data_IF_825471008193
#
_entry.id   IF_825471008193
#
_cell.length_a   1.000
_cell.length_b   1.000
_cell.length_c   1.000
_cell.angle_alpha   90.00
_cell.angle_beta   90.00
_cell.angle_gamma   90.00
#
_symmetry.space_group_name_H-M   'P 1'
#
loop_
_entity.id
_entity.type
_entity.pdbx_description
1 polymer ?
#
# COMPACT_ATOMS: atom_id res chain seq x y z
N UNK A 1 22.44 20.55 2.25
CA UNK A 1 21.72 21.30 1.13
C UNK A 1 20.42 20.90 0.92
N UNK A 2 19.43 21.40 1.27
CA UNK A 2 17.84 20.77 0.69
C UNK A 2 17.48 21.05 -0.65
N UNK A 3 17.30 19.48 -1.14
CA UNK A 3 17.31 18.85 -2.54
C UNK A 3 16.51 18.73 -2.77
N UNK A 4 15.85 18.43 -4.07
CA UNK A 4 14.63 17.79 -4.32
C UNK A 4 14.78 16.28 -4.49
N UNK A 5 13.56 15.85 -3.96
CA UNK A 5 14.33 14.26 -3.59
C UNK A 5 12.96 13.06 -4.42
N UNK A 6 13.15 12.13 -4.93
CA UNK A 6 11.86 11.35 -5.86
C UNK A 6 11.99 10.03 -5.11
N UNK A 7 11.24 9.86 -5.03
CA UNK A 7 11.08 8.36 -4.63
C UNK A 7 10.43 7.17 -5.25
N UNK A 8 10.57 6.31 -6.39
CA UNK A 8 9.86 5.34 -6.63
C UNK A 8 9.54 3.71 -5.74
N UNK A 9 8.33 3.68 -5.55
CA UNK A 9 8.25 2.49 -4.94
C UNK A 9 7.54 1.25 -5.93
N UNK A 10 7.96 0.51 -6.20
CA UNK A 10 7.87 -1.07 -7.06
C UNK A 10 6.72 -2.19 -6.09
N UNK A 11 5.64 -1.64 -6.25
CA UNK A 11 4.86 -2.69 -5.48
C UNK A 11 4.51 -3.66 -6.30
N UNK A 12 3.08 -4.55 -5.48
CA UNK A 12 2.82 -5.89 -6.24
C UNK A 12 1.64 -5.19 -7.09
N UNK A 13 0.92 -4.57 -6.73
CA UNK A 13 -0.42 -3.88 -7.69
C UNK A 13 0.01 -3.06 -8.02
N UNK A 14 0.83 -1.76 -8.03
CA UNK A 14 1.34 -0.23 -8.27
C UNK A 14 2.52 -0.26 -7.94
N UNK A 15 3.01 0.90 -9.41
CA UNK A 15 4.36 1.66 -9.45
C UNK A 15 3.98 2.88 -9.07
N UNK A 16 4.87 3.61 -7.64
CA UNK A 16 4.13 4.47 -7.36
C UNK A 16 4.75 5.39 -7.30
N UNK A 17 5.11 6.96 -8.21
CA UNK A 17 5.77 8.07 -7.78
C UNK A 17 5.80 9.56 -7.14
N UNK A 18 7.15 9.80 -6.08
CA UNK A 18 6.44 11.02 -5.79
C UNK A 18 7.73 11.82 -5.79
N UNK A 19 7.33 13.18 -6.33
CA UNK A 19 8.84 14.40 -6.17
C UNK A 19 8.55 15.19 -4.94
N UNK A 20 9.16 15.73 -4.22
CA UNK A 20 9.13 16.67 -3.33
C UNK A 20 10.02 17.63 -3.26
N UNK A 21 9.87 18.80 -3.17
CA UNK A 21 11.06 19.86 -3.28
C UNK A 21 12.26 19.78 -2.27
N UNK A 22 12.89 21.22 -2.02
CA UNK A 22 13.46 21.20 -1.40
C UNK A 22 13.34 21.55 -0.02
N UNK A 23 11.89 22.40 -0.04
CA UNK A 23 10.80 22.96 1.30
C UNK A 23 10.06 21.69 2.11
N UNK A 24 10.24 20.79 1.18
CA UNK A 24 9.19 19.38 1.22
C UNK A 24 7.51 19.97 0.84
N UNK A 25 7.19 20.57 0.02
CA UNK A 25 6.20 20.50 -1.15
C UNK A 25 6.09 19.45 -2.17
N UNK A 26 5.07 19.10 -2.13
CA UNK A 26 5.21 17.79 -3.03
C UNK A 26 4.70 18.27 -4.69
N UNK A 27 6.00 17.80 -5.39
CA UNK A 27 5.77 18.65 -6.60
C UNK A 27 4.87 17.60 -7.74
N UNK A 28 4.82 16.43 -7.30
CA UNK A 28 4.37 15.61 -8.42
C UNK A 28 3.94 14.10 -7.26
N UNK A 29 2.79 13.32 -7.37
CA UNK A 29 2.99 12.16 -7.14
C UNK A 29 1.82 11.50 -7.92
N UNK A 30 2.30 10.05 -8.13
CA UNK A 30 1.75 9.53 -9.44
C UNK A 30 1.63 7.95 -9.07
N UNK A 31 0.15 7.23 -9.46
CA UNK A 31 0.17 5.88 -8.98
C UNK A 31 -0.29 5.41 -11.07
N UNK A 32 0.04 4.70 -11.02
CA UNK A 32 0.31 3.54 -11.79
C UNK A 32 0.05 1.82 -11.53
N UNK A 33 -1.03 1.29 -11.68
CA UNK A 33 -1.53 -0.06 -11.57
C UNK A 33 -0.53 -0.83 -12.83
N UNK A 34 0.48 -1.97 -12.21
CA UNK A 34 1.57 -2.30 -13.16
C UNK A 34 1.27 -3.94 -12.70
N UNK A 35 0.71 -4.14 -12.05
CA UNK A 35 0.00 -5.83 -11.34
C UNK A 35 1.75 -6.53 -11.77
N UNK A 36 2.88 -6.10 -11.13
CA UNK A 36 4.16 -6.45 -11.21
C UNK A 36 3.84 -8.32 -10.62
N UNK A 37 3.04 -8.28 -9.42
CA UNK A 37 2.98 -9.50 -8.62
C UNK A 37 1.97 -10.25 -8.92
N UNK A 38 1.34 -9.86 -10.26
CA UNK A 38 0.50 -10.95 -10.94
C UNK A 38 0.82 -12.54 -10.94
N UNK A 39 0.61 -13.60 -10.32
CA UNK A 39 0.79 -14.70 -10.78
C UNK A 39 2.09 -15.54 -9.61
N UNK A 40 3.18 -13.98 -9.05
CA UNK A 40 4.42 -14.77 -8.62
C UNK A 40 4.01 -15.61 -7.32
N UNK A 41 2.89 -15.53 -6.71
CA UNK A 41 2.38 -16.56 -5.32
C UNK A 41 2.55 -17.79 -6.04
N UNK A 42 2.14 -17.97 -7.17
CA UNK A 42 2.64 -19.25 -7.74
C UNK A 42 3.75 -19.76 -8.50
N UNK A 43 3.63 -18.92 -9.11
CA UNK A 43 5.29 -19.30 -10.29
C UNK A 43 6.61 -18.85 -9.05
N UNK A 44 7.09 -18.45 -8.53
CA UNK A 44 8.43 -17.67 -8.07
C UNK A 44 8.76 -16.41 -8.98
N UNK A 45 8.05 -15.95 -9.95
CA UNK A 45 8.82 -15.74 -11.03
C UNK A 45 7.85 -14.13 -11.43
N UNK A 46 8.61 -12.81 -11.67
CA UNK A 46 7.81 -11.68 -12.20
C UNK A 46 7.72 -12.38 -13.79
N UNK A 47 6.83 -12.28 -14.14
CA UNK A 47 6.68 -12.75 -15.68
C UNK A 47 6.80 -11.62 -16.60
N UNK A 48 7.21 -12.15 -18.19
CA UNK A 48 8.01 -11.12 -18.90
C UNK A 48 6.91 -9.41 -18.85
N UNK A 49 5.82 -9.94 -18.88
CA UNK A 49 4.91 -9.17 -19.67
C UNK A 49 4.42 -7.86 -18.55
N UNK A 50 4.74 -8.53 -17.23
CA UNK A 50 4.40 -7.83 -15.91
C UNK A 50 5.83 -6.69 -16.14
N UNK A 51 6.96 -7.52 -15.85
CA UNK A 51 8.32 -6.51 -15.93
C UNK A 51 8.12 -5.33 -17.16
N UNK A 52 7.65 -5.61 -18.48
CA UNK A 52 7.47 -4.62 -19.89
C UNK A 52 6.72 -3.34 -19.17
N UNK A 53 5.25 -4.19 -18.33
CA UNK A 53 4.54 -3.23 -18.12
C UNK A 53 5.28 -2.26 -17.20
N UNK A 54 5.78 -2.75 -15.93
CA UNK A 54 6.24 -2.24 -15.15
C UNK A 54 7.11 -1.22 -15.37
N UNK A 55 8.24 -1.48 -16.09
CA UNK A 55 9.87 -0.63 -17.08
C UNK A 55 9.12 0.18 -17.66
N UNK A 56 7.86 0.29 -18.50
CA UNK A 56 7.64 1.52 -19.42
C UNK A 56 7.15 2.35 -18.35
N UNK A 57 6.44 1.97 -17.11
CA UNK A 57 5.83 3.06 -16.26
C UNK A 57 7.38 3.93 -15.69
N UNK A 58 8.18 3.20 -15.45
CA UNK A 58 9.30 3.37 -14.55
C UNK A 58 10.50 4.39 -15.55
N UNK A 59 10.53 4.28 -17.07
CA UNK A 59 11.02 5.09 -17.69
C UNK A 59 10.31 6.37 -18.14
N UNK A 60 8.82 6.28 -17.89
CA UNK A 60 7.95 7.64 -17.92
C UNK A 60 8.81 8.10 -16.38
N UNK A 61 8.42 7.59 -15.11
CA UNK A 61 9.06 8.18 -14.00
C UNK A 61 10.40 9.08 -14.37
N UNK A 62 11.50 8.04 -14.74
CA UNK A 62 12.37 8.76 -14.78
C UNK A 62 12.63 10.01 -15.42
N UNK A 63 12.20 10.28 -16.93
CA UNK A 63 12.11 11.85 -17.14
C UNK A 63 11.12 12.76 -16.99
N UNK A 64 10.01 11.99 -15.87
CA UNK A 64 9.81 13.43 -14.74
C UNK A 64 10.92 13.86 -13.76
N UNK A 65 11.81 12.58 -12.99
CA UNK A 65 12.53 12.96 -12.20
C UNK A 65 13.91 14.05 -12.66
N UNK A 66 14.20 13.62 -13.93
CA UNK A 66 14.98 14.01 -14.43
C UNK A 66 14.64 15.24 -15.04
N UNK A 67 13.77 16.07 -14.88
CA UNK A 67 12.77 17.34 -15.07
C UNK A 67 13.38 18.01 -13.92
N UNK A 68 12.54 17.82 -12.91
CA UNK A 68 13.10 17.95 -11.34
C UNK A 68 14.66 18.14 -11.05
N UNK A 69 15.59 17.78 -11.85
CA UNK A 69 16.66 17.65 -10.77
C UNK A 69 16.70 16.75 -9.39
N UNK A 70 15.99 15.57 -9.42
CA UNK A 70 15.99 15.14 -8.02
C UNK A 70 16.50 14.07 -7.59
N UNK A 71 17.21 14.00 -6.47
CA UNK A 71 17.84 12.61 -5.99
C UNK A 71 16.85 11.51 -6.15
N UNK A 72 17.18 10.73 -6.43
CA UNK A 72 16.20 9.36 -6.99
C UNK A 72 16.39 8.39 -6.00
N UNK A 73 15.66 7.91 -5.20
CA UNK A 73 15.20 6.41 -4.40
C UNK A 73 14.18 5.54 -4.90
N UNK A 74 14.74 4.04 -5.02
CA UNK A 74 14.13 3.13 -5.56
C UNK A 74 13.64 2.18 -4.83
N UNK A 75 12.86 1.47 -4.75
CA UNK A 75 12.30 0.36 -3.75
C UNK A 75 11.45 -0.59 -4.15
N UNK A 76 11.74 -1.90 -3.62
CA UNK A 76 11.04 -3.08 -4.66
C UNK A 76 10.26 -3.46 -3.09
N UNK A 77 9.44 -3.88 -2.98
CA UNK A 77 8.65 -5.08 -2.06
C UNK A 77 8.51 -5.97 -2.04
N UNK A 78 7.13 -6.66 -1.77
CA UNK A 78 6.96 -8.24 -1.56
C UNK A 78 7.10 -8.71 -2.51
N UNK A 79 6.47 -8.70 -4.11
CA UNK A 79 6.65 -9.29 -5.14
C UNK A 79 7.91 -9.38 -5.90
N UNK A 80 9.04 -8.26 -5.30
CA UNK A 80 10.44 -8.47 -5.75
C UNK A 80 11.21 -9.63 -4.55
N UNK A 81 10.61 -9.42 -3.32
CA UNK A 81 11.03 -10.26 -2.36
C UNK A 81 10.92 -11.58 -2.90
N UNK A 82 9.56 -11.89 -3.09
CA UNK A 82 8.84 -13.75 -3.91
C UNK A 82 9.95 -14.04 -4.80
N UNK A 83 10.06 -12.99 -5.91
CA UNK A 83 10.73 -13.56 -7.35
C UNK A 83 12.18 -13.67 -7.06
N UNK A 84 12.68 -15.14 -7.86
CA UNK A 84 13.44 -15.32 -7.86
C UNK A 84 14.68 -14.52 -9.22
N UNK A 85 13.83 -13.89 -9.75
CA UNK A 85 14.28 -13.23 -11.10
C UNK A 85 14.56 -11.84 -10.71
N UNK A 86 14.25 -11.23 -9.71
CA UNK A 86 14.28 -9.72 -9.35
C UNK A 86 15.69 -8.80 -9.47
N UNK A 87 17.05 -9.79 -9.38
CA UNK A 87 17.74 -9.13 -9.89
C UNK A 87 17.89 -8.59 -11.25
N UNK A 88 17.32 -9.49 -11.78
CA UNK A 88 17.46 -9.55 -13.65
C UNK A 88 16.40 -7.96 -13.62
N UNK A 89 15.39 -8.21 -13.11
CA UNK A 89 14.62 -6.66 -13.20
C UNK A 89 15.20 -5.86 -12.39
N UNK A 90 15.89 -5.96 -11.22
CA UNK A 90 16.54 -4.51 -10.94
C UNK A 90 17.88 -3.99 -11.84
N UNK A 91 18.62 -4.87 -12.47
CA UNK A 91 19.20 -4.09 -13.70
C UNK A 91 18.38 -3.73 -14.77
N UNK A 92 17.41 -4.27 -15.04
CA UNK A 92 16.77 -3.40 -16.10
C UNK A 92 16.47 -2.05 -15.69
N UNK A 93 15.69 -1.39 -14.23
CA UNK A 93 15.61 -0.59 -13.86
C UNK A 93 16.72 0.08 -13.48
N UNK A 94 17.52 -0.10 -12.75
CA UNK A 94 19.19 0.49 -13.00
C UNK A 94 19.58 1.23 -14.33
N UNK A 95 19.47 -0.01 -15.53
CA UNK A 95 19.70 0.54 -16.90
C UNK A 95 18.89 1.76 -17.68
N UNK A 96 17.15 1.88 -16.96
CA UNK A 96 16.44 2.87 -16.76
C UNK A 96 16.51 3.85 -16.20
N UNK A 97 16.68 4.09 -14.99
CA UNK A 97 16.78 5.51 -14.42
C UNK A 97 18.40 6.01 -14.23
N UNK A 98 19.49 4.49 -13.84
CA UNK A 98 20.66 5.06 -13.67
C UNK A 98 21.03 5.30 -11.81
N UNK A 99 19.76 4.92 -11.30
CA UNK A 99 19.54 4.63 -9.88
C UNK A 99 19.36 2.94 -9.46
N UNK A 100 20.46 2.84 -8.28
CA UNK A 100 20.01 0.84 -7.96
C UNK A 100 18.88 1.12 -6.76
N UNK A 101 17.71 0.28 -7.29
CA UNK A 101 16.93 -0.64 -6.83
C UNK A 101 17.08 -0.81 -5.26
N UNK A 102 16.58 -0.83 -4.46
CA UNK A 102 16.65 -1.57 -3.21
C UNK A 102 15.87 -2.07 -2.29
N UNK A 103 16.09 -3.58 -2.67
CA UNK A 103 14.80 -4.59 -1.78
C UNK A 103 14.57 -4.20 -0.23
N UNK A 104 13.55 -3.74 -0.03
CA UNK A 104 12.89 -3.75 1.18
C UNK A 104 12.72 -5.00 1.98
N UNK A 105 13.31 -5.22 3.37
CA UNK A 105 13.22 -6.33 3.82
C UNK A 105 11.62 -5.96 4.66
N UNK A 106 10.75 -6.74 5.13
CA UNK A 106 9.41 -6.10 5.47
C UNK A 106 9.19 -5.77 6.77
N UNK A 107 10.13 -5.52 7.41
CA UNK A 107 10.23 -4.76 8.72
C UNK A 107 10.66 -3.37 8.28
N UNK A 108 11.59 -2.89 7.30
CA UNK A 108 12.37 -1.93 6.57
C UNK A 108 10.45 -1.05 6.09
N UNK A 109 10.29 -1.85 5.15
CA UNK A 109 8.80 -1.52 4.56
C UNK A 109 7.50 -0.98 5.34
N UNK A 110 7.36 -1.59 6.66
CA UNK A 110 6.51 -1.16 7.77
C UNK A 110 6.74 -0.29 8.34
N UNK A 111 8.39 -0.07 9.11
CA UNK A 111 8.75 1.16 9.72
C UNK A 111 8.76 2.35 8.53
N UNK A 112 9.15 2.24 7.32
CA UNK A 112 8.72 3.43 6.42
C UNK A 112 7.49 3.80 6.40
N UNK A 113 6.73 3.27 5.87
CA UNK A 113 5.29 3.28 5.68
C UNK A 113 4.87 3.51 7.09
N UNK A 114 5.08 3.11 8.20
CA UNK A 114 4.21 3.89 9.29
C UNK A 114 4.72 5.08 9.41
N UNK A 115 5.92 5.61 9.23
CA UNK A 115 6.36 6.91 9.43
C UNK A 115 5.70 7.76 8.38
N UNK A 116 5.55 7.35 7.28
CA UNK A 116 4.68 8.26 5.91
C UNK A 116 3.45 8.20 6.59
N UNK A 117 2.75 7.44 7.19
CA UNK A 117 1.32 7.39 6.91
C UNK A 117 0.77 8.69 8.23
N UNK A 118 2.03 8.46 9.46
CA UNK A 118 1.49 9.35 10.48
C UNK A 118 1.99 10.88 10.37
N UNK A 119 3.13 11.26 9.89
CA UNK A 119 3.80 12.22 9.91
C UNK A 119 3.08 13.22 9.37
N UNK A 120 1.58 13.28 8.88
CA UNK A 120 0.97 14.77 8.18
C UNK A 120 0.03 14.89 8.69
N UNK A 121 -0.63 13.23 10.02
CA UNK A 121 -1.62 13.52 10.93
C UNK A 121 -1.47 14.09 12.31
N UNK A 122 -2.72 14.47 12.63
CA UNK A 122 -2.56 15.14 14.57
C UNK A 122 -1.85 14.36 15.34
N UNK A 123 -0.78 14.70 15.93
CA UNK A 123 -0.69 13.94 17.01
C UNK A 123 -1.16 13.44 17.81
N UNK A 124 -1.38 11.96 18.75
CA UNK A 124 -2.42 11.38 19.34
C UNK A 124 -1.64 10.80 20.72
N UNK A 125 -1.67 11.03 21.91
CA UNK A 125 -1.54 10.20 22.88
C UNK A 125 -1.57 8.88 22.96
N UNK A 126 -0.40 7.83 22.99
CA UNK A 126 -0.51 6.57 23.30
C UNK A 126 -0.30 6.30 21.74
N UNK A 127 0.09 4.72 21.61
CA UNK A 127 0.24 4.54 20.05
C UNK A 127 -0.49 4.13 19.17
N UNK A 128 -0.16 4.40 17.98
CA UNK A 128 -0.71 4.44 16.41
C UNK A 128 -0.26 3.09 15.96
N UNK A 129 -1.59 2.10 15.53
CA UNK A 129 -1.18 1.02 14.95
C UNK A 129 -1.62 1.84 13.20
N UNK A 130 -0.86 1.18 12.22
CA UNK A 130 -1.13 1.27 10.48
C UNK A 130 -1.12 0.01 9.65
N UNK A 131 -2.36 -0.04 9.30
CA UNK A 131 -2.76 -1.36 8.66
C UNK A 131 -2.99 -1.13 6.81
N UNK A 132 -1.34 -1.63 6.31
CA UNK A 132 -1.00 -1.20 4.95
C UNK A 132 -1.69 -2.40 4.41
N UNK A 133 -2.63 -2.32 3.13
CA UNK A 133 -2.83 -3.25 2.62
C UNK A 133 -2.10 -3.23 1.18
N UNK A 134 -1.41 -4.06 0.92
CA UNK A 134 -0.81 -4.06 0.08
C UNK A 134 -1.33 -5.20 -1.69
N UNK A 135 -0.28 -5.28 -2.47
CA UNK A 135 -0.87 -5.64 -3.59
C UNK A 135 -0.31 -7.60 -3.12
N UNK A 136 0.74 -8.01 -2.53
CA UNK A 136 0.75 -9.17 -1.92
C UNK A 136 1.21 -9.44 -0.42
N UNK A 137 1.02 -8.51 0.26
CA UNK A 137 1.09 -8.24 1.68
C UNK A 137 0.38 -7.45 2.56
N UNK A 138 -0.01 -7.99 3.69
CA UNK A 138 -0.92 -6.97 4.85
C UNK A 138 -0.03 -6.72 5.91
N UNK A 139 0.34 -5.14 6.27
CA UNK A 139 1.43 -5.34 7.54
C UNK A 139 0.19 -4.42 8.38
N UNK A 140 0.43 -4.83 10.04
CA UNK A 140 0.26 -4.47 10.47
C UNK A 140 1.09 -3.77 11.92
N UNK A 141 1.39 -2.73 12.34
CA UNK A 141 2.90 -1.73 12.04
C UNK A 141 2.49 -1.01 13.86
N UNK A 142 2.69 -0.82 14.74
CA UNK A 142 2.31 -0.40 16.19
C UNK A 142 3.36 0.51 16.18
N UNK A 143 3.65 2.21 16.49
CA UNK A 143 4.86 2.78 16.98
C UNK A 143 3.99 3.94 18.25
N UNK A 144 5.00 3.89 18.82
CA UNK A 144 4.73 5.25 19.56
C UNK A 144 4.83 6.48 19.43
N UNK A 145 4.33 7.54 20.04
CA UNK A 145 4.46 9.02 19.89
C UNK A 145 5.37 9.60 18.98
N UNK A 146 6.48 8.85 19.86
CA UNK A 146 7.84 9.12 19.37
C UNK A 146 8.36 8.75 18.05
N UNK A 147 7.82 7.75 17.50
CA UNK A 147 8.33 6.99 16.22
C UNK A 147 9.26 6.01 16.60
N UNK A 148 8.52 5.29 17.38
CA UNK A 148 9.54 4.11 17.91
C UNK A 148 8.54 2.80 17.52
N UNK A 149 9.17 2.03 16.78
CA UNK A 149 8.27 0.78 16.27
C UNK A 149 8.42 0.19 17.25
N UNK A 150 7.01 -0.33 18.40
CA UNK A 150 6.71 -1.34 19.33
C UNK A 150 6.64 -2.84 18.40
N UNK A 151 6.15 -2.94 17.42
CA UNK A 151 5.59 -4.19 16.97
C UNK A 151 5.29 -4.27 15.68
N UNK A 152 5.53 -4.92 14.79
CA UNK A 152 5.27 -5.50 13.30
C UNK A 152 4.68 -6.27 13.30
N UNK A 153 3.96 -6.68 12.43
CA UNK A 153 3.82 -8.09 11.50
C UNK A 153 3.35 -8.38 10.25
N UNK A 154 3.37 -9.02 9.09
CA UNK A 154 3.47 -8.88 7.98
C UNK A 154 2.50 -10.13 7.25
N UNK A 155 1.35 -10.41 7.22
CA UNK A 155 0.65 -11.52 6.82
C UNK A 155 0.91 -11.60 4.98
N UNK A 156 1.44 -12.47 4.41
CA UNK A 156 1.69 -13.26 3.40
C UNK A 156 0.32 -13.35 2.38
N UNK A 157 -0.50 -12.17 2.38
CA UNK A 157 -1.53 -11.75 1.72
C UNK A 157 -1.77 -10.22 1.44
N UNK A 158 -2.31 -9.69 0.38
CA UNK A 158 -2.67 -8.91 -0.17
C UNK A 158 -3.98 -8.96 -1.01
N UNK A 159 -4.04 -7.95 -1.89
CA UNK A 159 -5.20 -7.73 -2.86
C UNK A 159 -5.29 -9.02 -3.88
N UNK A 160 -4.05 -8.40 -4.25
CA UNK A 160 -3.69 -9.58 -5.82
C UNK A 160 -3.78 -11.00 -4.98
N UNK A 161 -2.60 -11.68 -4.02
CA UNK A 161 -2.49 -12.50 -4.06
C UNK A 161 -3.92 -13.03 -3.00
N UNK A 162 -4.94 -12.49 -2.34
CA UNK A 162 -5.98 -13.07 -1.99
C UNK A 162 -6.94 -12.96 -3.02
N UNK A 163 -6.96 -12.56 -4.23
CA UNK A 163 -7.96 -12.44 -5.15
C UNK A 163 -7.55 -13.82 -5.89
N UNK A 164 -6.40 -13.94 -6.14
CA UNK A 164 -5.56 -15.01 -7.41
C UNK A 164 -5.84 -16.33 -6.17
N UNK A 165 -6.09 -16.32 -5.11
CA UNK A 165 -6.06 -17.89 -4.16
C UNK A 165 -7.54 -18.21 -3.91
N UNK A 166 -8.61 -17.03 -3.83
CA UNK A 166 -9.72 -17.35 -2.98
C UNK A 166 -11.45 -17.07 -3.78
N UNK A 167 -10.93 -15.38 -4.64
CA UNK A 167 -12.00 -15.27 -5.63
C UNK A 167 -11.74 -15.36 -6.84
N UNK A 168 -12.36 -16.38 -7.71
CA UNK A 168 -12.83 -17.25 -8.67
C UNK A 168 -13.76 -16.90 -9.56
N UNK A 169 -15.06 -16.24 -8.97
CA UNK A 169 -16.16 -15.89 -9.75
C UNK A 169 -16.30 -14.54 -9.92
N UNK A 170 -17.20 -14.60 -10.95
CA UNK A 170 -17.39 -13.01 -11.01
C UNK A 170 -19.08 -13.08 -10.97
N UNK A 171 -19.85 -12.12 -10.62
CA UNK A 171 -19.51 -11.82 -8.70
C UNK A 171 -18.76 -12.96 -7.68
N UNK A 172 -18.10 -12.77 -6.65
CA UNK A 172 -17.39 -13.57 -5.77
C UNK A 172 -18.58 -14.79 -5.65
N UNK A 173 -18.15 -15.65 -5.53
CA UNK A 173 -19.76 -16.56 -4.72
C UNK A 173 -19.41 -16.51 -3.62
N UNK A 174 -20.85 -16.41 -2.20
CA UNK A 174 -20.57 -16.45 -0.92
C UNK A 174 -19.86 -17.22 0.38
N UNK A 175 -19.41 -18.81 -0.53
CA UNK A 175 -18.39 -19.45 -0.03
C UNK A 175 -17.23 -19.05 -0.63
N UNK A 176 -16.59 -18.06 -1.45
CA UNK A 176 -15.06 -17.47 -2.08
C UNK A 176 -15.09 -16.73 -1.11
N UNK A 177 -16.24 -15.37 -0.76
CA UNK A 177 -15.91 -14.47 -0.15
C UNK A 177 -16.13 -14.96 1.35
N UNK A 178 -16.61 -15.66 2.07
CA UNK A 178 -16.82 -16.66 3.57
C UNK A 178 -15.18 -17.03 3.81
N UNK A 179 -14.56 -17.59 2.71
CA UNK A 179 -13.06 -18.67 2.77
C UNK A 179 -12.19 -17.33 3.13
N UNK A 180 -12.05 -16.34 1.88
CA UNK A 180 -11.04 -15.33 1.88
C UNK A 180 -10.97 -14.54 3.35
N UNK A 181 -12.50 -14.07 3.88
CA UNK A 181 -12.82 -13.48 5.20
C UNK A 181 -12.09 -14.06 6.12
N UNK A 182 -12.51 -15.29 6.46
CA UNK A 182 -12.50 -16.61 7.32
C UNK A 182 -10.82 -16.70 7.51
N UNK A 183 -9.59 -17.27 6.62
CA UNK A 183 -8.48 -16.87 6.26
C UNK A 183 -7.64 -15.95 6.50
N UNK A 184 -8.40 -14.60 6.51
CA UNK A 184 -7.48 -13.08 6.81
C UNK A 184 -8.06 -13.48 8.29
N UNK A 185 -9.07 -13.75 8.83
CA UNK A 185 -9.51 -13.54 10.12
C UNK A 185 -8.64 -14.57 11.28
N UNK A 186 -8.19 -15.47 10.86
CA UNK A 186 -7.37 -16.32 11.48
C UNK A 186 -6.61 -15.64 11.32
N UNK A 187 -5.63 -15.32 10.05
CA UNK A 187 -4.49 -15.23 10.40
C UNK A 187 -4.17 -13.68 11.78
N UNK A 188 -5.30 -12.71 11.60
CA UNK A 188 -5.46 -11.57 12.33
C UNK A 188 -5.24 -11.98 13.78
N UNK A 189 -5.85 -13.26 13.96
CA UNK A 189 -6.10 -13.70 15.65
C UNK A 189 -5.31 -14.43 16.23
N UNK A 190 -4.62 -14.81 14.98
CA UNK A 190 -2.90 -15.37 15.21
C UNK A 190 -2.10 -14.58 15.70
N UNK A 191 -1.79 -13.71 14.91
CA UNK A 191 -1.24 -11.75 14.92
C UNK A 191 -1.54 -11.45 16.45
N UNK A 192 -2.55 -11.00 16.96
CA UNK A 192 -3.22 -10.77 17.70
C UNK A 192 -3.06 -11.50 19.44
N UNK A 193 -2.78 -12.93 19.05
CA UNK A 193 -2.30 -14.01 20.33
C UNK A 193 -0.65 -13.84 20.26
N UNK A 194 0.06 -13.59 19.37
CA UNK A 194 1.24 -13.33 19.36
C UNK A 194 2.05 -11.84 19.74
N UNK A 195 1.16 -10.98 19.47
CA UNK A 195 1.41 -9.18 19.75
C UNK A 195 0.66 -8.91 20.37
N UNK A 196 -0.01 -9.00 21.65
CA UNK A 196 -1.24 -8.48 22.67
C UNK A 196 -1.22 -6.79 22.14
N UNK A 197 0.26 -6.20 21.42
CA UNK A 197 0.52 -4.76 21.02
C UNK A 197 -0.43 -4.53 20.41
N UNK A 198 -1.15 -5.34 19.24
CA UNK A 198 -2.26 -4.83 18.18
C UNK A 198 -3.68 -4.35 18.90
N UNK A 199 -3.74 -4.90 20.00
CA UNK A 199 -5.16 -4.23 20.87
C UNK A 199 -5.38 -3.01 21.63
N UNK A 200 -3.76 -2.77 21.87
CA UNK A 200 -3.57 -1.47 23.30
C UNK A 200 -3.62 -0.25 22.08
N UNK A 201 -3.70 0.46 21.04
CA UNK A 201 -3.89 1.05 20.33
C UNK A 201 -4.74 2.42 20.48
N UNK A 202 -3.92 4.23 20.43
CA UNK A 202 -5.05 4.80 20.49
C UNK A 202 -5.56 5.32 19.45
N UNK A 203 -5.07 4.92 18.41
CA UNK A 203 -5.43 5.73 17.36
C UNK A 203 -5.02 4.20 15.80
N UNK A 204 -5.72 4.13 14.99
CA UNK A 204 -5.48 3.35 13.83
C UNK A 204 -6.00 3.90 12.63
N UNK A 205 -4.87 3.70 11.72
CA UNK A 205 -4.55 4.37 10.30
C UNK A 205 -4.39 3.36 9.34
N UNK A 206 -5.38 3.81 8.06
CA UNK A 206 -5.51 2.70 7.43
C UNK A 206 -4.82 3.51 6.12
N UNK A 207 -4.06 2.75 5.62
CA UNK A 207 -3.08 2.86 4.36
C UNK A 207 -2.71 2.65 3.46
N UNK A 208 -1.94 2.92 1.81
CA UNK A 208 -2.09 2.27 0.42
C UNK A 208 -3.85 2.47 -0.09
N UNK A 209 -3.51 1.99 -1.05
CA UNK A 209 -4.63 2.03 -2.69
C UNK A 209 -5.67 1.28 -1.98
N UNK A 210 -6.27 0.18 -1.62
CA UNK A 210 -6.65 -0.49 -1.21
C UNK A 210 -7.97 0.31 -0.28
N UNK A 211 -7.36 0.76 0.72
CA UNK A 211 -8.45 1.26 1.69
C UNK A 211 -8.46 3.03 1.33
N UNK A 212 -7.70 3.22 0.85
CA UNK A 212 -7.79 5.10 0.17
C UNK A 212 -9.02 4.43 -1.26
N UNK A 213 -9.09 3.73 -1.39
CA UNK A 213 -10.09 3.24 -2.72
C UNK A 213 -11.37 2.84 -1.87
N UNK A 214 -11.24 2.09 -0.66
CA UNK A 214 -12.73 1.69 -0.39
C UNK A 214 -13.12 3.22 0.49
N UNK A 215 -12.37 4.22 0.96
CA UNK A 215 -12.68 5.60 1.31
C UNK A 215 -13.43 6.09 0.57
N UNK A 216 -12.72 6.46 -1.02
CA UNK A 216 -13.17 7.22 -1.78
C UNK A 216 -14.51 6.45 -2.73
N UNK A 217 -14.77 5.30 -2.95
CA UNK A 217 -16.14 4.23 -3.12
C UNK A 217 -17.03 4.93 -1.80
N UNK A 218 -16.46 4.72 -0.45
CA UNK A 218 -17.34 5.55 0.43
C UNK A 218 -18.35 7.09 0.61
N UNK A 219 -17.34 8.18 -0.46
CA UNK A 219 -17.32 9.46 -0.36
C UNK A 219 -18.29 9.09 -1.68
N UNK A 220 -18.09 8.61 -2.77
CA UNK A 220 -19.02 8.55 -4.20
C UNK A 220 -17.83 9.71 -5.16
N UNK A 221 -16.48 9.91 -4.60
CA UNK A 221 -15.41 10.42 -5.48
C UNK A 221 -15.37 10.12 -6.91
N UNK A 222 -16.18 11.03 -7.73
CA UNK A 222 -15.69 10.88 -9.05
C UNK A 222 -14.36 11.25 -9.84
N UNK A 223 -13.54 12.03 -8.68
CA UNK A 223 -12.28 12.11 -9.26
C UNK A 223 -11.11 12.21 -8.03
N UNK A 224 -10.66 11.52 -8.03
CA UNK A 224 -9.28 11.62 -6.66
C UNK A 224 -9.23 12.82 -5.68
N UNK A 225 -9.53 13.33 -5.02
CA UNK A 225 -9.60 14.42 -3.85
C UNK A 225 -8.56 13.64 -2.77
N UNK A 226 -7.45 14.00 -2.18
CA UNK A 226 -6.50 13.52 -0.98
C UNK A 226 -6.85 14.61 0.56
N UNK A 227 -7.54 15.87 -0.05
CA UNK A 227 -7.72 17.03 1.04
C UNK A 227 -9.07 16.01 1.73
N UNK A 228 -10.28 15.64 1.24
CA UNK A 228 -11.35 14.91 1.70
C UNK A 228 -11.14 13.41 2.19
N UNK A 229 -9.75 12.89 1.85
CA UNK A 229 -9.62 11.43 2.07
C UNK A 229 -8.26 11.42 3.32
N UNK A 230 -7.29 12.85 3.14
CA UNK A 230 -6.42 12.51 4.01
C UNK A 230 -7.01 12.73 5.52
N UNK A 231 -6.84 11.86 6.41
CA UNK A 231 -7.82 11.85 7.74
C UNK A 231 -9.05 12.21 8.35
N UNK A 232 -9.39 11.39 6.92
CA UNK A 232 -11.28 10.66 7.31
C UNK A 232 -11.24 9.52 8.41
N UNK A 233 -12.44 9.78 8.71
CA UNK A 233 -12.57 8.84 9.66
C UNK A 233 -13.55 7.59 8.78
N UNK A 234 -13.04 6.79 8.06
CA UNK A 234 -13.92 5.44 7.31
C UNK A 234 -14.13 4.17 8.98
N UNK A 235 -15.76 4.34 9.21
CA UNK A 235 -16.15 3.37 10.18
C UNK A 235 -16.25 1.87 9.49
N UNK A 236 -16.49 1.40 10.61
CA UNK A 236 -16.65 -0.57 9.79
C UNK A 236 -17.84 -0.48 9.09
N UNK A 237 -18.92 -0.15 9.51
CA UNK A 237 -20.40 -0.13 8.85
C UNK A 237 -19.96 0.61 7.45
N UNK A 238 -19.24 1.74 7.48
CA UNK A 238 -19.00 2.27 5.77
C UNK A 238 -18.26 1.02 5.11
N UNK A 239 -17.24 0.65 5.50
CA UNK A 239 -16.23 -0.18 5.11
C UNK A 239 -16.86 -1.59 4.77
N UNK A 240 -18.09 -2.16 5.90
CA UNK A 240 -19.14 -3.16 5.13
C UNK A 240 -19.93 -3.00 4.14
N UNK A 241 -20.53 -1.90 4.13
CA UNK A 241 -21.20 -1.35 2.82
C UNK A 241 -20.94 -1.45 1.54
N UNK A 242 -19.64 -0.81 1.60
CA UNK A 242 -18.95 -0.60 0.61
C UNK A 242 -18.59 -1.98 0.12
N UNK A 243 -17.86 -2.91 0.81
CA UNK A 243 -17.67 -4.51 0.77
C UNK A 243 -18.57 -5.12 -0.08
N UNK A 244 -20.32 -4.64 0.52
CA UNK A 244 -21.87 -5.67 0.33
C UNK A 244 -21.72 -5.46 -0.75
N UNK A 245 -21.61 -3.76 -1.62
CA UNK A 245 -21.80 -3.56 -2.87
C UNK A 245 -20.69 -4.08 -3.83
N UNK A 246 -19.45 -4.05 -3.78
CA UNK A 246 -18.61 -4.26 -4.85
C UNK A 246 -18.75 -5.72 -4.58
N UNK A 247 -18.82 -5.98 -3.78
CA UNK A 247 -18.51 -7.91 -3.73
C UNK A 247 -19.74 -8.73 -4.49
N UNK A 248 -21.00 -7.90 -4.44
CA UNK A 248 -22.59 -8.64 -5.23
C UNK A 248 -22.65 -7.94 -6.87
N UNK A 249 -21.28 -7.23 -7.06
CA UNK A 249 -21.72 -6.75 -8.69
C UNK A 249 -20.42 -7.45 -9.60
N UNK A 250 -20.60 -7.71 -10.36
CA UNK A 250 -19.70 -8.31 -11.56
C UNK A 250 -18.79 -7.36 -11.90
N UNK A 251 -17.88 -7.41 -11.89
CA UNK A 251 -16.88 -6.36 -13.06
C UNK A 251 -16.93 -5.62 -13.93
N UNK A 252 -18.23 -5.75 -15.14
CA UNK A 252 -18.30 -4.89 -15.46
C UNK A 252 -19.71 -3.52 -15.28
N UNK A 253 -19.93 -4.23 -14.17
CA UNK A 253 -20.68 -3.05 -13.22
C UNK A 253 -20.23 -2.48 -12.35
N UNK A 254 -19.16 -2.90 -11.72
CA UNK A 254 -18.18 -2.73 -10.59
C UNK A 254 -17.52 -1.12 -10.95
N UNK A 255 -16.49 -1.55 -12.44
CA UNK A 255 -16.06 -0.42 -12.60
C UNK A 255 -16.59 0.93 -13.31
N UNK A 256 -17.93 1.24 -12.93
CA UNK A 256 -18.84 2.20 -12.66
C UNK A 256 -18.96 2.84 -11.41
N UNK A 257 -18.51 2.38 -10.67
CA UNK A 257 -19.05 2.89 -9.15
C UNK A 257 -17.97 4.10 -8.79
N UNK A 258 -18.42 5.16 -8.36
CA UNK A 258 -17.51 6.55 -8.34
C UNK A 258 -16.57 6.06 -7.00
N UNK A 259 -15.31 6.68 -7.57
CA UNK A 259 -14.29 6.10 -6.73
C UNK A 259 -13.34 5.40 -6.61
N UNK A 260 -13.81 4.11 -7.62
CA UNK A 260 -13.11 3.13 -8.02
C UNK A 260 -12.37 3.36 -9.45
N UNK A 261 -11.14 3.17 -9.16
CA UNK A 261 -9.97 3.19 -10.40
C UNK A 261 -10.35 1.63 -11.21
N UNK A 262 -10.91 1.99 -12.37
CA UNK A 262 -10.98 0.74 -13.25
C UNK A 262 -9.92 -0.40 -13.59
N UNK A 263 -8.61 0.02 -13.13
CA UNK A 263 -7.45 -0.80 -12.86
C UNK A 263 -7.56 -1.71 -11.57
N UNK A 264 -8.13 -0.98 -10.53
CA UNK A 264 -8.15 -1.81 -9.32
C UNK A 264 -9.73 -2.71 -8.82
N UNK A 265 -10.59 -2.66 -10.17
CA UNK A 265 -11.96 -3.05 -10.12
C UNK A 265 -11.64 -4.78 -9.99
N UNK A 266 -10.86 -5.41 -10.71
CA UNK A 266 -10.55 -6.17 -10.63
C UNK A 266 -10.17 -7.20 -9.07
N UNK A 267 -9.40 -6.34 -8.18
CA UNK A 267 -8.69 -6.77 -6.89
C UNK A 267 -9.53 -6.38 -6.16
N UNK A 268 -9.96 -5.17 -5.82
CA UNK A 268 -10.42 -4.69 -4.99
C UNK A 268 -11.61 -5.31 -3.74
N UNK A 269 -12.48 -6.26 -4.18
CA UNK A 269 -12.93 -6.82 -3.35
C UNK A 269 -12.01 -7.81 -2.28
N UNK A 270 -11.07 -8.08 -2.86
CA UNK A 270 -9.64 -8.60 -1.78
C UNK A 270 -9.60 -7.71 -0.85
N UNK A 271 -9.47 -6.67 -1.39
CA UNK A 271 -8.82 -5.33 -0.24
C UNK A 271 -10.10 -5.23 0.79
N UNK A 272 -11.49 -5.40 0.68
CA UNK A 272 -12.75 -5.18 1.07
C UNK A 272 -12.43 -6.06 2.12
N UNK A 273 -12.44 -7.83 1.83
CA UNK A 273 -12.18 -8.92 2.96
C UNK A 273 -11.54 -8.30 3.48
N UNK A 274 -10.25 -8.10 3.39
CA UNK A 274 -8.86 -8.03 4.15
C UNK A 274 -8.86 -6.69 5.63
N UNK A 275 -9.94 -5.72 4.79
CA UNK A 275 -10.08 -4.61 5.73
C UNK A 275 -10.90 -5.01 6.95
N UNK A 276 -12.03 -5.49 6.06
CA UNK A 276 -13.35 -5.84 7.00
C UNK A 276 -13.29 -6.81 7.74
N UNK A 277 -11.96 -8.43 7.57
CA UNK A 277 -11.68 -9.05 8.55
C UNK A 277 -10.85 -8.77 9.35
N UNK A 278 -9.84 -7.33 9.13
CA UNK A 278 -8.84 -7.12 10.32
C UNK A 278 -9.78 -5.60 11.05
N UNK A 279 -10.93 -4.89 10.35
CA UNK A 279 -11.78 -4.26 11.43
C UNK A 279 -13.02 -5.53 12.91
N UNK A 280 -13.38 -6.54 12.07
CA UNK A 280 -13.76 -7.28 12.78
C UNK A 280 -13.42 -7.61 13.97
N UNK A 281 -12.03 -8.70 13.62
CA UNK A 281 -11.51 -9.90 14.25
C UNK A 281 -10.66 -8.45 15.71
N UNK A 282 -10.18 -7.52 15.46
CA UNK A 282 -9.69 -6.67 15.85
C UNK A 282 -10.25 -5.57 16.84
N UNK A 283 -11.98 -5.46 16.63
CA UNK A 283 -13.02 -4.86 17.31
C UNK A 283 -12.73 -3.08 16.90
N UNK A 284 -12.37 -3.15 15.62
CA UNK A 284 -12.10 -1.48 15.52
C UNK A 284 -13.28 -0.89 14.89
N UNK A 285 -14.05 0.20 15.93
CA UNK A 285 -15.42 1.03 14.91
C UNK A 285 -15.10 1.84 13.94
N UNK A 286 -13.75 2.25 13.55
CA UNK A 286 -13.21 3.06 12.87
C UNK A 286 -12.02 2.85 12.48
N UNK A 287 -11.15 3.50 11.56
CA UNK A 287 -9.55 3.85 11.22
C UNK A 287 -9.77 5.40 10.68
N UNK A 288 -8.26 5.63 10.19
CA UNK A 288 -8.18 6.87 10.06
C UNK A 288 -7.73 6.89 8.73
N UNK A 289 -8.14 7.36 7.60
CA UNK A 289 -7.58 7.04 6.24
C UNK A 289 -6.37 8.04 5.79
N UNK A 290 -5.36 7.63 5.59
CA UNK A 290 -4.09 8.21 4.95
C UNK A 290 -3.74 8.39 3.77
N UNK A 291 -3.80 9.42 2.79
CA UNK A 291 -3.13 9.45 1.46
C UNK A 291 -1.71 8.96 1.77
N UNK A 292 -0.89 9.53 2.83
CA UNK A 292 0.61 8.90 2.99
C UNK A 292 0.84 7.77 3.46
N UNK A 293 1.90 7.04 2.40
CA UNK A 293 2.32 5.61 2.86
C UNK A 293 4.19 5.55 2.67
N UNK A 294 4.27 4.71 2.57
CA UNK A 294 5.69 3.82 2.15
C UNK A 294 6.75 5.13 1.34
N UNK A 295 5.92 5.47 0.31
CA UNK A 295 6.83 6.92 -0.72
C UNK A 295 7.15 7.70 0.45
N UNK A 296 6.06 8.25 1.22
CA UNK A 296 6.41 9.48 1.96
C UNK A 296 7.39 9.34 3.21
N UNK A 297 7.60 8.13 3.71
CA UNK A 297 8.45 7.34 4.33
C UNK A 297 10.02 7.49 3.79
N UNK A 298 9.97 7.30 2.76
CA UNK A 298 11.54 6.84 2.13
C UNK A 298 11.91 8.11 1.66
N UNK A 299 10.62 9.26 1.33
CA UNK A 299 11.54 11.05 1.00
C UNK A 299 11.87 11.13 2.40
N UNK A 300 11.11 11.02 3.19
CA UNK A 300 11.24 11.60 4.79
C UNK A 300 12.92 11.27 5.18
N UNK A 301 12.80 9.69 4.98
CA UNK A 301 14.06 9.42 5.78
C UNK A 301 15.36 9.93 4.36
N UNK A 302 15.07 9.50 3.15
CA UNK A 302 16.43 10.41 2.35
C UNK A 302 16.45 11.82 2.33
N UNK A 303 15.53 12.37 3.12
CA UNK A 303 16.03 14.33 3.44
C UNK A 303 16.36 13.89 4.82
N UNK A 304 16.35 13.14 5.50
CA UNK A 304 17.25 13.20 6.56
C UNK A 304 18.72 12.86 6.58
N UNK A 305 19.02 11.59 5.75
CA UNK A 305 20.09 11.21 5.31
C UNK A 305 21.07 12.26 5.13
N UNK A 306 20.52 13.54 3.92
CA UNK A 306 21.45 14.26 3.37
C UNK A 306 21.38 15.46 3.81
N UNK A 307 21.21 15.88 4.98
CA UNK A 307 21.20 16.33 6.29
C UNK A 307 22.46 16.43 7.07
N UNK A 308 22.55 15.11 7.45
CA UNK A 308 23.94 14.32 8.12
C UNK A 308 25.21 13.85 7.54
N UNK A 309 25.69 14.44 6.53
CA UNK A 309 26.55 14.44 5.84
C UNK A 309 27.76 15.29 6.04
N UNK A 310 28.45 14.74 6.63
CA UNK A 310 29.79 14.65 7.03
C UNK A 310 30.55 14.08 7.72
N UNK A 311 31.56 13.21 8.25
CA UNK A 311 32.32 12.84 9.10
C UNK A 311 33.43 14.23 9.71
#
# INVERSE_FOLDING_TARGET
>A
MNRTVAAIDIGSNSTNLLVVDATGNELVREVNVTALGEGVARTGVLSQAAIERTLKVIEGYARVVASHAADLHITGTAACRMAGNTNEFFAKVKAATGSDPRLLSADDEARLAWHGAVASLPAVEGNTMVIDIGGASTELTVGTPQGEIVDSVSMPFGVVTLTEAELHSDPPRAEELSNAISMVGDAVDNAAIERPTLGGVSRVVGVAGSIVTIAAVELGLREFDSSRLHGMALTKDAAEDVFRTLATERLADRVHNPGLPVERAGVIVGGCCILVAIMRRLGLDNITVSTHNLLDGVVSAARLTGQGGKP
#
